data_IF_195556304795
#
_entry.id   IF_195556304795
#
_cell.length_a   1.000
_cell.length_b   1.000
_cell.length_c   1.000
_cell.angle_alpha   90.00
_cell.angle_beta   90.00
_cell.angle_gamma   90.00
#
_symmetry.space_group_name_H-M   'P 1'
#
loop_
_entity.id
_entity.type
_entity.pdbx_description
1 polymer ?
#
# COMPACT_ATOMS: atom_id res chain seq x y z
N UNK A 1 1.34 18.45 -10.24
CA UNK A 1 1.35 17.26 -9.07
C UNK A 1 2.67 17.72 -7.86
N UNK A 2 2.52 17.89 -6.48
CA UNK A 2 3.23 17.72 -5.78
C UNK A 2 3.61 16.72 -4.61
N UNK A 3 4.82 16.43 -4.53
CA UNK A 3 5.48 15.25 -3.66
C UNK A 3 6.95 16.08 -1.73
N UNK A 4 5.83 15.76 -1.29
CA UNK A 4 6.19 15.74 0.47
C UNK A 4 6.85 14.15 0.80
N UNK A 5 7.85 14.18 1.36
CA UNK A 5 9.03 13.77 1.84
C UNK A 5 8.86 13.37 3.22
N UNK A 6 9.09 12.62 4.26
CA UNK A 6 9.18 12.54 5.60
C UNK A 6 10.11 11.59 6.21
N UNK A 7 10.99 11.79 6.80
CA UNK A 7 12.03 10.56 7.61
C UNK A 7 11.11 10.21 9.01
N UNK A 8 10.86 8.73 8.98
CA UNK A 8 10.53 8.13 10.15
C UNK A 8 10.84 7.97 11.23
N UNK A 9 11.15 8.33 12.66
CA UNK A 9 11.78 7.57 14.14
C UNK A 9 11.00 6.27 14.07
N UNK A 10 12.12 5.39 14.60
CA UNK A 10 11.84 3.77 14.96
C UNK A 10 10.69 3.45 15.87
N UNK A 11 10.24 2.42 15.74
CA UNK A 11 9.36 1.78 16.66
C UNK A 11 9.76 0.84 17.27
N UNK A 12 9.33 -0.03 18.28
CA UNK A 12 10.05 -0.99 18.91
C UNK A 12 8.95 -2.11 18.17
N UNK A 13 9.66 -3.22 18.31
CA UNK A 13 8.94 -4.34 17.23
C UNK A 13 8.59 -5.65 18.68
N UNK A 14 6.76 -5.93 18.24
CA UNK A 14 6.87 -6.99 19.20
C UNK A 14 7.07 -8.73 18.91
N UNK A 15 7.37 -9.33 19.80
CA UNK A 15 7.84 -10.55 19.79
C UNK A 15 6.73 -11.24 19.42
N UNK A 16 7.38 -12.34 18.29
CA UNK A 16 6.25 -13.41 17.64
C UNK A 16 6.70 -14.59 17.68
N UNK A 17 6.60 -15.31 18.38
CA UNK A 17 6.38 -16.91 17.92
C UNK A 17 5.38 -17.48 16.91
N UNK A 18 6.05 -17.84 16.44
CA UNK A 18 5.45 -18.03 14.88
C UNK A 18 5.48 -19.53 14.73
N UNK A 19 4.30 -19.99 15.32
CA UNK A 19 4.10 -21.39 14.43
C UNK A 19 3.88 -21.34 13.06
N UNK A 20 4.35 -22.72 12.51
CA UNK A 20 4.17 -22.73 10.98
C UNK A 20 3.01 -23.05 10.90
N UNK A 21 2.94 -21.75 9.76
CA UNK A 21 1.76 -21.88 9.12
C UNK A 21 2.14 -20.37 8.18
N UNK A 22 2.54 -20.69 6.46
CA UNK A 22 2.67 -20.05 5.55
C UNK A 22 1.70 -18.65 5.38
N UNK A 23 2.78 -17.41 5.87
CA UNK A 23 1.64 -16.23 5.74
C UNK A 23 0.85 -16.31 4.32
N UNK A 24 -0.05 -16.14 4.19
CA UNK A 24 -0.96 -16.34 2.75
C UNK A 24 -1.03 -15.09 2.37
N UNK A 25 -1.25 -14.12 3.18
CA UNK A 25 -0.87 -13.01 2.77
C UNK A 25 0.64 -12.49 1.95
N UNK A 26 1.40 -13.23 2.22
CA UNK A 26 2.64 -13.16 1.51
C UNK A 26 2.53 -14.08 -0.05
N UNK A 27 2.32 -15.16 0.39
CA UNK A 27 1.57 -15.99 -0.68
C UNK A 27 1.25 -16.02 -2.12
N UNK A 28 -0.17 -15.23 -1.70
CA UNK A 28 -1.17 -14.02 -2.20
C UNK A 28 -0.51 -13.10 -3.24
N UNK A 29 0.48 -12.15 -2.69
CA UNK A 29 1.10 -10.98 -3.80
C UNK A 29 2.32 -11.42 -4.43
N UNK A 30 3.05 -12.57 -3.94
CA UNK A 30 4.03 -13.82 -4.80
C UNK A 30 3.36 -14.50 -5.81
N UNK A 31 1.86 -15.19 -6.01
CA UNK A 31 1.12 -15.23 -6.53
C UNK A 31 0.74 -15.01 -8.13
N UNK A 32 0.85 -13.36 -7.95
CA UNK A 32 0.74 -12.89 -9.26
C UNK A 32 1.34 -13.37 -10.45
N UNK A 33 0.85 -13.10 -11.28
CA UNK A 33 1.56 -13.18 -12.80
C UNK A 33 2.55 -11.80 -12.88
N UNK A 34 3.68 -11.97 -12.92
CA UNK A 34 4.84 -10.98 -13.33
C UNK A 34 4.91 -10.69 -14.70
N UNK A 35 4.97 -11.14 -15.80
CA UNK A 35 4.88 -11.20 -16.92
C UNK A 35 4.02 -10.22 -17.46
N UNK A 36 2.62 -10.36 -17.08
CA UNK A 36 1.57 -10.02 -16.83
C UNK A 36 1.71 -8.36 -16.91
N UNK A 37 2.07 -8.13 -15.18
CA UNK A 37 2.98 -6.69 -15.00
C UNK A 37 3.86 -6.02 -15.81
N UNK A 38 4.78 -6.79 -16.00
CA UNK A 38 5.88 -6.65 -17.42
C UNK A 38 5.15 -5.49 -18.38
N UNK A 39 4.08 -6.62 -18.99
CA UNK A 39 3.51 -6.38 -20.07
C UNK A 39 2.55 -4.91 -19.97
N UNK A 40 2.07 -4.90 -18.73
CA UNK A 40 0.91 -3.72 -18.19
C UNK A 40 1.87 -1.84 -18.30
N UNK A 41 2.89 -2.28 -17.57
CA UNK A 41 4.23 -1.16 -17.17
C UNK A 41 4.53 -0.94 -18.02
N UNK A 42 5.06 -1.52 -19.55
CA UNK A 42 5.78 -1.35 -20.08
C UNK A 42 4.75 -1.03 -21.52
N UNK A 43 3.60 -1.06 -21.17
CA UNK A 43 2.24 -0.09 -22.29
C UNK A 43 2.12 1.08 -21.80
N UNK A 44 1.91 1.31 -20.09
CA UNK A 44 1.67 2.50 -19.94
C UNK A 44 2.70 3.29 -19.06
N UNK A 45 4.28 2.88 -19.20
CA UNK A 45 5.21 3.69 -18.86
C UNK A 45 5.56 4.71 -19.98
N UNK A 46 5.36 4.82 -21.24
CA UNK A 46 5.22 5.93 -22.38
C UNK A 46 4.16 6.98 -22.09
N UNK A 47 3.22 7.06 -21.33
CA UNK A 47 2.25 7.62 -21.33
C UNK A 47 2.06 8.36 -19.90
N UNK A 48 2.77 8.40 -19.24
CA UNK A 48 3.33 9.35 -18.14
C UNK A 48 3.57 10.94 -18.61
N UNK A 49 3.00 11.84 -17.93
CA UNK A 49 3.34 13.20 -18.18
C UNK A 49 4.67 13.10 -17.61
N UNK A 50 5.11 14.39 -17.91
CA UNK A 50 6.98 14.73 -17.15
C UNK A 50 6.60 14.65 -15.76
N UNK A 51 5.68 15.34 -15.07
CA UNK A 51 5.11 15.58 -13.38
C UNK A 51 5.45 14.19 -13.24
N UNK A 52 3.90 13.25 -13.88
CA UNK A 52 4.04 11.84 -13.21
C UNK A 52 5.70 10.84 -13.01
N UNK A 53 6.28 11.27 -14.49
CA UNK A 53 7.62 10.46 -14.18
C UNK A 53 8.43 11.18 -13.39
N UNK A 54 9.15 12.06 -12.55
CA UNK A 54 9.33 12.53 -12.02
C UNK A 54 9.50 11.76 -10.71
N UNK A 55 8.18 11.96 -10.25
CA UNK A 55 7.28 11.68 -9.15
C UNK A 55 7.43 9.85 -8.93
N UNK A 56 7.37 9.79 -9.96
CA UNK A 56 7.59 7.66 -10.07
C UNK A 56 9.14 7.45 -9.88
N UNK A 57 9.84 8.21 -11.03
CA UNK A 57 11.65 7.73 -10.93
C UNK A 57 11.76 8.15 -9.13
N UNK A 58 11.60 8.99 -8.94
CA UNK A 58 11.60 9.26 -7.42
C UNK A 58 11.54 8.30 -6.30
N UNK A 59 10.30 7.83 -6.07
CA UNK A 59 9.60 6.58 -5.45
C UNK A 59 10.66 5.17 -5.56
N UNK A 60 10.47 4.81 -7.12
CA UNK A 60 11.63 3.77 -7.60
C UNK A 60 12.75 3.92 -7.14
N UNK A 61 13.53 4.92 -7.16
CA UNK A 61 14.98 5.16 -6.88
C UNK A 61 14.83 4.90 -5.40
N UNK A 62 14.10 4.93 -4.55
CA UNK A 62 13.56 4.68 -3.14
C UNK A 62 13.52 3.18 -2.89
N UNK A 63 12.67 2.74 -3.75
CA UNK A 63 12.36 1.38 -3.54
C UNK A 63 13.22 0.46 -4.10
N UNK A 64 13.97 0.64 -4.86
CA UNK A 64 15.33 0.20 -5.63
C UNK A 64 16.57 0.20 -4.74
N UNK A 65 16.74 1.43 -4.05
CA UNK A 65 17.88 2.14 -3.26
C UNK A 65 17.50 0.94 -1.90
N UNK A 66 16.75 0.17 -1.94
CA UNK A 66 16.15 0.12 0.08
C UNK A 66 16.25 1.31 0.99
N UNK A 67 15.60 2.33 0.65
CA UNK A 67 15.94 3.46 1.69
C UNK A 67 14.90 3.41 2.25
N UNK A 68 13.70 2.92 2.09
CA UNK A 68 12.48 2.85 2.61
C UNK A 68 11.49 4.54 2.60
N UNK A 69 10.82 4.67 2.80
CA UNK A 69 10.33 6.12 2.78
C UNK A 69 8.66 6.00 3.18
N UNK A 70 8.19 7.44 3.58
CA UNK A 70 7.22 7.49 3.19
C UNK A 70 6.42 8.97 2.17
N UNK A 71 5.85 8.50 1.28
CA UNK A 71 5.84 9.53 0.00
C UNK A 71 4.26 9.99 0.21
N UNK A 72 4.13 11.50 -0.33
CA UNK A 72 2.21 12.24 -0.17
C UNK A 72 2.41 12.46 -1.57
N UNK A 73 1.46 12.03 -2.38
CA UNK A 73 1.27 12.66 -4.03
C UNK A 73 0.31 12.78 -3.35
N UNK A 74 -0.09 14.55 -3.71
CA UNK A 74 -1.21 15.19 -3.95
C UNK A 74 -1.17 16.24 -5.18
N UNK A 75 -2.32 16.42 -5.96
CA UNK A 75 -3.38 16.54 -7.18
C UNK A 75 -4.66 16.80 -7.17
N UNK A 76 -5.16 17.92 -7.86
CA UNK A 76 -6.15 17.74 -8.34
C UNK A 76 -7.22 16.51 -8.74
N UNK A 77 -8.41 16.52 -8.69
CA UNK A 77 -9.33 15.86 -9.79
C UNK A 77 -8.64 15.59 -10.80
N UNK A 78 -8.93 14.65 -11.54
CA UNK A 78 -8.35 14.20 -12.81
C UNK A 78 -6.83 14.05 -13.37
N UNK A 79 -6.15 14.70 -12.03
CA UNK A 79 -5.02 14.13 -12.89
C UNK A 79 -3.60 12.90 -12.61
N UNK A 80 -4.53 11.87 -13.02
CA UNK A 80 -3.75 10.53 -13.15
C UNK A 80 -3.28 10.15 -11.89
N UNK A 81 -3.45 10.36 -10.61
CA UNK A 81 -3.10 9.95 -9.30
C UNK A 81 -3.19 8.16 -9.57
N UNK A 82 -4.02 7.74 -9.71
CA UNK A 82 -4.52 6.09 -9.57
C UNK A 82 -3.48 5.89 -10.77
N UNK A 83 -3.72 6.10 -11.72
CA UNK A 83 -2.69 5.74 -13.21
C UNK A 83 -1.41 5.64 -12.42
N UNK A 84 -0.37 6.71 -11.80
CA UNK A 84 0.82 6.77 -11.58
C UNK A 84 0.73 5.29 -10.41
N UNK A 85 0.20 5.30 -9.48
CA UNK A 85 0.03 4.24 -8.17
C UNK A 85 -0.06 2.93 -9.09
N UNK A 86 -1.01 2.81 -10.13
CA UNK A 86 -0.79 1.65 -11.14
C UNK A 86 0.07 0.88 -11.38
N UNK A 87 0.97 1.84 -12.17
CA UNK A 87 2.63 2.09 -12.49
C UNK A 87 3.40 1.55 -11.62
N UNK A 88 3.69 1.95 -10.51
CA UNK A 88 4.37 2.01 -9.36
C UNK A 88 4.50 0.17 -8.74
N UNK A 89 2.95 -0.04 -8.53
CA UNK A 89 3.03 -1.62 -8.01
C UNK A 89 3.36 -2.25 -9.54
N UNK A 90 3.09 -2.16 -10.53
CA UNK A 90 2.93 -2.79 -11.53
C UNK A 90 4.27 -3.01 -11.53
N UNK A 91 5.18 -2.22 -11.68
CA UNK A 91 6.75 -2.47 -11.91
C UNK A 91 7.51 -2.87 -10.71
N UNK A 92 7.20 -2.88 -9.38
CA UNK A 92 7.41 -3.51 -7.80
C UNK A 92 7.38 -4.86 -8.15
N UNK A 93 5.96 -5.00 -8.93
CA UNK A 93 5.40 -6.82 -8.55
C UNK A 93 6.17 -7.90 -9.93
N UNK A 94 6.43 -6.99 -10.88
CA UNK A 94 6.93 -7.57 -12.19
C UNK A 94 8.16 -8.11 -11.66
N UNK A 95 8.54 -7.30 -10.38
CA UNK A 95 10.32 -7.38 -9.87
C UNK A 95 10.17 -9.11 -8.84
N UNK A 96 8.85 -9.49 -8.48
CA UNK A 96 8.78 -10.41 -7.90
C UNK A 96 8.76 -9.76 -6.33
N UNK A 97 8.23 -8.62 -6.25
CA UNK A 97 8.89 -7.89 -4.82
C UNK A 97 7.21 -7.89 -3.98
N UNK A 98 6.68 -7.70 -3.19
CA UNK A 98 5.62 -7.63 -2.29
C UNK A 98 5.10 -6.17 -2.11
N UNK A 99 3.99 -5.89 -2.97
CA UNK A 99 3.28 -4.63 -2.54
C UNK A 99 1.40 -4.79 -1.75
N UNK A 100 1.38 -3.76 -0.74
CA UNK A 100 0.10 -4.12 -0.04
C UNK A 100 -0.38 -2.88 -0.27
N UNK A 101 -1.60 -3.23 -1.30
CA UNK A 101 -2.49 -1.93 -1.65
C UNK A 101 -3.51 -1.59 -0.98
N UNK A 102 -3.89 -0.44 -0.32
CA UNK A 102 -4.97 -0.31 0.72
C UNK A 102 -4.98 1.11 0.46
N UNK A 103 -6.71 0.93 0.58
CA UNK A 103 -7.74 2.02 0.19
C UNK A 103 -8.45 2.38 1.69
N UNK A 104 -9.05 3.88 1.73
CA UNK A 104 -9.70 4.10 2.87
C UNK A 104 -11.29 3.63 2.71
N UNK A 105 -11.67 3.47 1.78
CA UNK A 105 -13.27 2.91 1.04
C UNK A 105 -13.02 1.75 0.13
N UNK A 106 -13.95 1.28 0.82
CA UNK A 106 -14.25 -0.23 -0.62
C UNK A 106 -14.13 0.43 -2.08
N UNK A 107 -15.33 1.66 -2.21
CA UNK A 107 -15.20 2.03 -4.25
C UNK A 107 -13.74 2.24 -4.67
N UNK A 108 -12.80 3.01 -3.04
CA UNK A 108 -11.65 3.36 -3.62
C UNK A 108 -10.64 1.93 -3.78
N UNK A 109 -11.01 0.86 -2.55
CA UNK A 109 -10.40 -0.50 -3.28
C UNK A 109 -10.42 -1.35 -4.41
N UNK A 110 -11.15 -0.89 -5.20
CA UNK A 110 -11.60 -1.55 -6.34
C UNK A 110 -10.81 -0.62 -7.63
N UNK A 111 -10.43 0.30 -7.60
CA UNK A 111 -9.03 0.86 -8.48
C UNK A 111 -8.00 0.31 -8.15
N UNK A 112 -7.63 -0.73 -7.19
CA UNK A 112 -6.48 -1.05 -7.19
C UNK A 112 -6.23 -2.72 -7.17
N UNK A 113 -5.49 -2.81 -7.99
CA UNK A 113 -5.28 -4.88 -8.12
C UNK A 113 -5.06 -5.39 -6.97
N UNK A 114 -5.62 -5.91 -6.42
CA UNK A 114 -5.41 -6.79 -4.72
C UNK A 114 -5.72 -5.71 -3.79
N UNK A 115 -6.60 -4.47 -4.07
CA UNK A 115 -6.89 -3.44 -3.22
C UNK A 115 -8.07 -3.97 -2.11
N UNK A 116 -7.54 -3.79 -0.68
CA UNK A 116 -8.64 -3.46 0.11
C UNK A 116 -8.44 -2.66 1.20
N UNK A 117 -9.69 -2.84 1.73
CA UNK A 117 -9.57 -1.24 2.88
C UNK A 117 -8.71 -1.72 3.78
N UNK A 118 -8.52 -0.62 4.83
CA UNK A 118 -7.51 -0.49 5.76
C UNK A 118 -7.84 -1.45 6.78
N UNK A 119 -9.17 -1.21 7.26
CA UNK A 119 -10.04 -2.12 8.54
C UNK A 119 -9.59 -4.15 7.94
N UNK A 120 -9.77 -4.46 6.46
CA UNK A 120 -10.12 -5.41 5.99
C UNK A 120 -8.37 -5.92 6.07
N UNK A 121 -7.58 -5.29 5.60
CA UNK A 121 -6.28 -5.92 5.33
C UNK A 121 -5.46 -5.60 6.44
N UNK A 122 -5.47 -4.67 7.57
CA UNK A 122 -4.78 -5.40 8.84
C UNK A 122 -5.61 -5.39 10.15
N UNK A 123 -6.26 -5.75 10.08
CA UNK A 123 -7.69 -6.49 10.92
C UNK A 123 -7.96 -5.34 11.66
N UNK A 124 -8.88 -4.68 11.71
CA UNK A 124 -9.28 -4.32 13.68
C UNK A 124 -9.59 -5.06 14.35
N UNK A 125 -8.56 -4.91 15.23
CA UNK A 125 -8.83 -5.39 16.59
C UNK A 125 -9.88 -4.97 17.16
N UNK A 126 -10.90 -4.68 16.66
CA UNK A 126 -12.17 -3.70 17.55
C UNK A 126 -11.68 -3.92 19.02
N UNK A 127 -10.91 -3.27 19.50
CA UNK A 127 -10.62 -3.01 21.38
C UNK A 127 -11.93 -2.49 21.67
N UNK A 128 -12.99 -3.35 21.61
CA UNK A 128 -14.14 -3.53 22.03
C UNK A 128 -13.34 -2.41 23.71
N UNK A 129 -13.75 -1.07 24.45
CA UNK A 129 -13.81 -0.37 25.45
C UNK A 129 -14.48 -1.13 25.78
N UNK A 130 -13.71 -2.12 27.58
CA UNK A 130 -15.02 -2.65 28.06
C UNK A 130 -15.87 -1.90 28.60
N UNK A 131 -17.30 -1.74 28.11
CA UNK A 131 -17.87 -1.21 28.75
C UNK A 131 -18.01 -1.43 30.33
N UNK A 132 -17.20 -0.07 30.99
CA UNK A 132 -17.54 -0.16 32.41
C UNK A 132 -19.08 -0.62 32.94
N UNK A 133 -19.11 -1.51 33.31
CA UNK A 133 -19.94 -1.97 34.15
C UNK A 133 -20.57 -0.74 35.07
N UNK A 134 -21.96 -0.73 34.22
CA UNK A 134 -22.52 0.45 34.92
C UNK A 134 -23.44 -0.31 36.40
N UNK A 135 -22.50 -0.23 37.47
CA UNK A 135 -23.31 -0.57 38.73
C UNK A 135 -24.40 -0.73 38.97
N UNK A 136 -25.98 -1.04 39.62
CA UNK A 136 -27.14 -0.30 39.31
C UNK A 136 -27.16 0.03 40.64
N UNK A 137 -26.24 -0.10 41.83
CA UNK A 137 -26.12 1.01 43.26
C UNK A 137 -26.07 2.85 42.69
N UNK A 138 -26.02 2.96 41.35
CA UNK A 138 -25.40 4.75 41.24
C UNK A 138 -27.08 5.68 41.00
N UNK A 139 -27.72 5.01 41.37
CA UNK A 139 -29.39 5.92 41.40
C UNK A 139 -29.54 6.63 43.08
#
# INVERSE_FOLDING_TARGET
>A
MELHYQIGKKMAKPFRDVTDSQNVLILDELSYNREEFTEEHDRDILKMTDEQRKIYEEIMDAVIGKRGGVFFVYGFGGTGKTFLWRLLFAAIRSRGEIVLNVASSGIASLLLQGGRTAHSRFGEKRIYLSSGSIDPSDT
#
